data_IF_927146927917
#
_entry.id   IF_927146927917
#
_cell.length_a   1.000
_cell.length_b   1.000
_cell.length_c   1.000
_cell.angle_alpha   90.00
_cell.angle_beta   90.00
_cell.angle_gamma   90.00
#
_symmetry.space_group_name_H-M   'P 1'
#
loop_
_entity.id
_entity.type
_entity.pdbx_description
1 polymer ?
#
# COMPACT_ATOMS: atom_id res chain seq x y z
N UNK A 1 12.26 2.02 9.50
CA UNK A 1 11.25 1.40 8.69
C UNK A 1 10.76 2.57 7.87
N UNK A 2 10.34 2.77 6.24
CA UNK A 2 9.65 3.77 6.06
C UNK A 2 8.81 3.37 4.91
N UNK A 3 7.62 3.57 4.83
CA UNK A 3 6.63 3.35 4.12
C UNK A 3 7.16 4.64 2.47
N UNK A 4 6.66 4.07 1.68
CA UNK A 4 7.29 5.02 0.28
C UNK A 4 6.81 6.05 0.19
N UNK A 5 6.06 6.87 0.58
CA UNK A 5 5.54 8.02 1.17
C UNK A 5 7.23 8.68 2.31
N UNK A 6 7.66 8.07 2.54
CA UNK A 6 8.46 8.20 3.83
C UNK A 6 7.71 8.53 5.30
N UNK A 7 6.48 7.90 5.58
CA UNK A 7 5.73 7.53 6.62
C UNK A 7 6.27 6.83 7.45
N UNK A 8 6.77 6.62 9.08
CA UNK A 8 7.51 5.57 9.30
C UNK A 8 6.36 4.20 9.50
N UNK A 9 6.48 3.07 9.45
CA UNK A 9 6.03 1.86 9.09
C UNK A 9 5.92 1.03 10.46
N UNK A 10 4.59 0.69 11.21
CA UNK A 10 4.65 0.20 12.43
C UNK A 10 3.97 -1.04 12.41
N UNK A 11 4.50 -2.53 12.87
CA UNK A 11 3.57 -3.52 12.93
C UNK A 11 2.05 -3.17 13.51
N UNK A 12 1.16 -3.52 12.94
CA UNK A 12 -0.22 -3.06 13.26
C UNK A 12 -0.92 -2.33 12.22
N UNK A 13 -0.34 -1.73 11.49
CA UNK A 13 -0.63 -0.25 10.25
C UNK A 13 -1.33 -1.39 9.35
N UNK A 14 -2.73 -0.66 8.78
CA UNK A 14 -3.49 -1.34 7.35
C UNK A 14 -2.91 -0.43 6.49
N UNK A 15 -2.19 -1.62 5.23
CA UNK A 15 -1.18 -0.89 4.48
C UNK A 15 -1.49 -1.75 3.07
N UNK A 16 -1.49 -0.87 2.06
CA UNK A 16 -1.48 -1.63 0.41
C UNK A 16 -0.12 -1.68 0.24
N UNK A 17 0.18 -3.12 -0.94
CA UNK A 17 0.84 -2.80 -1.62
C UNK A 17 0.67 -2.91 -3.13
N UNK A 18 1.48 -2.03 -3.79
CA UNK A 18 1.62 -1.38 -4.73
C UNK A 18 2.37 -2.28 -5.72
N UNK A 19 1.77 -2.33 -7.18
CA UNK A 19 2.61 -2.80 -8.35
C UNK A 19 2.62 -1.93 -9.93
N UNK A 20 3.63 -1.38 -9.79
CA UNK A 20 3.20 -0.30 -10.98
C UNK A 20 2.68 0.55 -10.70
N UNK A 21 1.93 0.93 -9.39
CA UNK A 21 1.20 2.33 -9.04
C UNK A 21 -0.07 1.72 -9.04
N UNK A 22 -0.58 0.25 -9.33
CA UNK A 22 -1.66 -0.46 -8.72
C UNK A 22 -1.84 -0.87 -7.56
N UNK A 23 -3.17 -1.26 -6.64
CA UNK A 23 -2.99 -2.16 -5.56
C UNK A 23 -3.40 -3.19 -5.69
N UNK A 24 -2.28 -4.09 -5.48
CA UNK A 24 -2.00 -5.57 -5.59
C UNK A 24 -2.36 -6.96 -4.30
N UNK A 25 -2.24 -5.45 -3.02
CA UNK A 25 -2.94 -6.45 -1.78
C UNK A 25 -2.90 -5.67 -0.95
N UNK A 26 -4.05 -5.37 0.09
CA UNK A 26 -4.20 -4.84 0.97
C UNK A 26 -4.61 -6.17 2.57
N UNK A 27 -4.16 -5.35 3.71
CA UNK A 27 -4.03 -5.70 5.00
C UNK A 27 -3.29 -5.45 6.03
N UNK A 28 -3.29 -5.95 7.14
CA UNK A 28 -2.31 -5.58 8.71
C UNK A 28 -0.70 -6.06 8.28
N UNK A 29 0.18 -4.66 8.32
CA UNK A 29 1.68 -4.98 8.22
C UNK A 29 1.80 -5.61 9.49
N UNK A 30 2.29 -7.00 9.40
CA UNK A 30 2.98 -7.94 10.76
C UNK A 30 4.55 -8.38 10.36
N UNK A 31 4.88 -8.57 11.69
CA UNK A 31 6.67 -9.27 12.04
C UNK A 31 7.34 -8.70 10.68
N UNK A 32 7.41 -6.90 10.89
CA UNK A 32 8.30 -6.51 10.53
C UNK A 32 9.32 -6.08 11.55
N UNK A 33 10.45 -5.92 11.22
CA UNK A 33 11.43 -6.01 12.23
C UNK A 33 12.31 -4.12 12.12
N UNK A 34 12.74 -3.15 13.17
CA UNK A 34 12.58 -2.42 13.37
C UNK A 34 14.12 -2.28 12.68
N UNK A 35 14.33 -1.27 11.82
CA UNK A 35 15.53 -0.41 11.24
C UNK A 35 16.41 -1.14 10.29
N UNK A 36 15.14 -2.00 9.36
CA UNK A 36 15.35 -2.98 8.31
C UNK A 36 14.54 -2.07 7.29
N UNK A 37 14.71 -1.26 6.54
CA UNK A 37 13.71 -0.59 5.30
C UNK A 37 13.76 -1.45 3.93
N UNK A 38 14.35 -2.56 4.05
CA UNK A 38 14.04 -3.28 2.55
C UNK A 38 13.57 -4.64 3.02
N UNK A 39 12.62 -5.00 1.81
CA UNK A 39 11.77 -6.82 2.33
C UNK A 39 11.70 -6.93 3.68
N UNK A 40 10.88 -6.17 4.29
CA UNK A 40 10.45 -6.93 5.64
C UNK A 40 8.82 -7.13 6.18
N UNK A 41 8.94 -7.85 6.80
CA UNK A 41 7.65 -8.39 7.51
C UNK A 41 6.78 -8.82 6.56
N UNK A 42 5.43 -9.04 6.88
CA UNK A 42 4.31 -9.81 5.95
C UNK A 42 2.89 -8.87 5.82
N UNK A 43 2.39 -9.37 5.15
CA UNK A 43 0.60 -8.29 4.68
C UNK A 43 -0.05 -9.49 5.73
N UNK A 44 -0.72 -10.03 6.74
CA UNK A 44 -2.01 -10.51 6.94
C UNK A 44 -3.22 -9.94 6.00
N UNK A 45 -3.39 -10.45 4.85
CA UNK A 45 -4.60 -10.14 4.00
C UNK A 45 -5.70 -10.24 4.73
N UNK A 46 -6.36 -9.10 4.65
CA UNK A 46 -7.85 -9.17 5.37
C UNK A 46 -8.62 -9.23 3.71
N UNK A 47 -9.92 -9.90 4.07
CA UNK A 47 -10.25 -10.43 2.72
C UNK A 47 -11.47 -9.51 3.05
N UNK A 48 -11.96 -8.21 2.28
CA UNK A 48 -12.63 -7.63 2.31
C UNK A 48 -14.20 -8.44 2.18
N UNK A 49 -15.20 -7.56 3.24
CA UNK A 49 -16.82 -8.64 2.77
C UNK A 49 -17.28 -8.15 1.67
N UNK A 50 -18.17 -8.59 1.22
CA UNK A 50 -18.91 -8.65 0.35
C UNK A 50 -19.76 -7.11 0.40
N UNK A 51 -19.01 -6.14 -0.19
CA UNK A 51 -19.53 -4.75 0.43
C UNK A 51 -20.47 -3.74 -1.09
N UNK A 52 -21.40 -3.29 -0.57
CA UNK A 52 -22.26 -2.34 -2.37
C UNK A 52 -21.39 -1.19 -2.36
N UNK A 53 -21.31 -1.22 -3.87
CA UNK A 53 -20.46 -0.45 -4.37
C UNK A 53 -21.59 1.64 -4.98
N UNK A 54 -21.39 2.09 -3.86
CA UNK A 54 -21.90 3.21 -4.12
C UNK A 54 -21.25 4.23 -5.38
N UNK A 55 -22.06 4.30 -6.27
CA UNK A 55 -20.89 5.02 -7.88
C UNK A 55 -20.23 6.23 -6.99
N UNK A 56 -20.78 6.91 -6.40
CA UNK A 56 -19.98 8.45 -5.98
C UNK A 56 -18.83 8.21 -5.07
N UNK A 57 -18.82 7.09 -4.11
CA UNK A 57 -17.80 6.92 -3.59
C UNK A 57 -17.11 6.16 -3.78
N UNK A 58 -16.71 5.37 -5.28
CA UNK A 58 -15.67 4.56 -5.66
C UNK A 58 -14.98 5.42 -7.05
N UNK A 59 -13.73 5.09 -7.16
CA UNK A 59 -12.70 5.52 -7.90
C UNK A 59 -12.33 3.88 -9.17
N UNK A 60 -12.33 4.43 -10.02
CA UNK A 60 -11.81 3.30 -11.28
C UNK A 60 -9.95 2.87 -10.39
N UNK A 61 -9.73 1.50 -10.56
CA UNK A 61 -8.19 1.41 -9.71
C UNK A 61 -6.91 1.93 -11.21
N UNK A 62 -7.51 2.17 -12.16
CA UNK A 62 -6.39 2.43 -13.10
C UNK A 62 -6.60 4.38 -12.77
N UNK A 63 -7.67 5.43 -12.27
CA UNK A 63 -7.34 6.63 -12.16
C UNK A 63 -6.93 7.25 -10.42
N UNK A 64 -7.07 5.82 -9.80
CA UNK A 64 -6.18 5.64 -8.78
C UNK A 64 -4.67 5.64 -8.89
N UNK A 65 -4.08 4.66 -9.68
CA UNK A 65 -3.01 4.90 -10.04
C UNK A 65 -2.49 6.03 -10.94
N UNK A 66 -2.89 6.91 -11.53
CA UNK A 66 -2.67 7.91 -12.17
C UNK A 66 -2.57 8.99 -11.14
N UNK A 67 -3.61 9.11 -9.99
CA UNK A 67 -3.38 9.88 -9.25
C UNK A 67 -1.91 9.77 -8.28
N UNK A 68 -1.61 8.52 -7.95
CA UNK A 68 -0.34 7.86 -7.25
C UNK A 68 0.68 8.37 -8.00
N UNK A 69 1.08 7.96 -9.16
CA UNK A 69 1.72 8.18 -10.36
C UNK A 69 2.26 9.99 -10.77
N UNK A 70 1.23 10.60 -10.41
CA UNK A 70 1.36 12.23 -9.90
C UNK A 70 1.64 12.66 -8.83
N UNK A 71 1.61 11.79 -7.79
CA UNK A 71 2.56 12.31 -7.06
C UNK A 71 4.20 11.33 -6.68
N UNK A 72 4.39 11.07 -7.76
CA UNK A 72 5.56 10.03 -8.05
C UNK A 72 6.05 8.64 -6.91
N UNK A 73 4.59 7.98 -6.76
CA UNK A 73 3.66 6.89 -5.91
C UNK A 73 3.78 5.67 -7.20
N UNK A 74 4.38 5.96 -8.54
CA UNK A 74 4.18 4.72 -9.30
C UNK A 74 5.34 3.76 -9.25
N UNK A 75 6.26 4.82 -9.49
CA UNK A 75 7.72 3.69 -9.46
C UNK A 75 8.74 3.52 -8.11
N UNK A 76 9.16 2.14 -7.40
CA UNK A 76 10.35 2.06 -6.37
C UNK A 76 10.89 3.23 -5.83
N UNK A 77 10.90 3.90 -5.08
CA UNK A 77 12.13 4.72 -4.27
C UNK A 77 13.80 4.06 -4.64
N UNK A 78 14.20 4.69 -5.07
CA UNK A 78 15.77 4.33 -5.49
C UNK A 78 16.39 4.29 -3.89
N UNK A 79 17.24 3.17 -3.97
CA UNK A 79 18.14 2.85 -2.80
C UNK A 79 17.25 1.69 -1.35
N UNK A 80 15.94 1.74 -1.67
CA UNK A 80 15.35 1.18 -1.21
C UNK A 80 14.58 -0.52 -1.54
#
# INVERSE_FOLDING_TARGET
>A
MHYRNGREAKNGDKIVKLEGGKVVSFGVLHSAVPGNDYCNGNIAVVQPATDYACMVDCLHVDDVAELLAAQGLAKRPEGK
#
